data_IF_936843879042
#
_entry.id   IF_936843879042
#
_cell.length_a   1.000
_cell.length_b   1.000
_cell.length_c   1.000
_cell.angle_alpha   90.00
_cell.angle_beta   90.00
_cell.angle_gamma   90.00
#
_symmetry.space_group_name_H-M   'P 1'
#
loop_
_entity.id
_entity.type
_entity.pdbx_description
1 polymer ?
#
# COMPACT_ATOMS: atom_id res chain seq x y z
N UNK A 1 9.45 -20.60 -17.64
CA UNK A 1 9.57 -19.79 -17.17
C UNK A 1 9.45 -18.87 -17.19
N UNK A 2 9.10 -18.92 -17.33
CA UNK A 2 9.20 -18.29 -16.76
C UNK A 2 9.36 -17.39 -16.29
N UNK A 3 8.91 -17.38 -16.59
CA UNK A 3 9.28 -16.85 -16.30
C UNK A 3 9.44 -16.00 -15.71
N UNK A 4 9.50 -15.75 -15.82
CA UNK A 4 10.03 -14.85 -15.41
C UNK A 4 9.20 -13.51 -15.51
N UNK A 5 7.96 -13.77 -14.68
CA UNK A 5 6.74 -12.72 -14.48
C UNK A 5 7.81 -12.27 -13.62
N UNK A 6 7.74 -10.47 -13.18
CA UNK A 6 8.44 -9.72 -12.27
C UNK A 6 7.39 -9.42 -11.45
N UNK A 7 7.75 -9.78 -10.02
CA UNK A 7 6.58 -9.28 -8.98
C UNK A 7 6.72 -7.81 -9.16
N UNK A 8 5.64 -7.12 -8.91
CA UNK A 8 5.82 -5.70 -8.55
C UNK A 8 5.17 -5.73 -7.07
N UNK A 9 6.06 -4.28 -6.24
CA UNK A 9 5.92 -4.24 -4.81
C UNK A 9 5.38 -3.10 -4.56
N UNK A 10 4.43 -3.04 -3.81
CA UNK A 10 3.92 -1.49 -3.15
C UNK A 10 4.14 -0.75 -2.24
N UNK A 11 4.49 0.09 -1.68
CA UNK A 11 4.28 1.07 -0.47
C UNK A 11 4.03 1.86 -0.21
N UNK A 12 2.82 1.74 0.75
CA UNK A 12 2.21 2.96 1.58
C UNK A 12 2.64 3.80 2.12
N UNK A 13 1.89 5.16 1.63
CA UNK A 13 3.31 6.25 1.79
C UNK A 13 2.32 7.23 2.36
N UNK A 14 2.41 7.87 4.10
CA UNK A 14 1.13 9.08 3.95
C UNK A 14 1.77 10.05 4.54
N UNK A 15 1.53 11.22 4.32
CA UNK A 15 2.73 12.49 4.90
C UNK A 15 4.09 12.31 5.10
N UNK A 16 4.65 12.05 3.97
CA UNK A 16 6.20 11.15 3.78
C UNK A 16 6.36 10.04 4.78
N UNK A 17 5.63 9.35 5.71
CA UNK A 17 5.93 8.48 6.62
C UNK A 17 5.42 7.20 5.91
N UNK A 18 6.18 6.11 5.74
CA UNK A 18 6.42 4.82 4.84
C UNK A 18 4.68 3.91 6.23
N UNK A 19 3.63 3.59 5.94
CA UNK A 19 2.79 3.01 6.74
C UNK A 19 3.11 1.36 6.38
N UNK A 20 4.09 1.30 5.60
CA UNK A 20 4.27 -0.47 5.44
C UNK A 20 5.68 -0.23 4.50
N UNK A 21 6.05 -1.82 5.22
CA UNK A 21 6.92 -2.26 4.03
C UNK A 21 6.50 -2.59 2.71
N UNK A 22 7.73 -3.55 1.57
CA UNK A 22 6.88 -3.26 0.51
C UNK A 22 5.89 -4.50 0.55
N UNK A 23 4.93 -4.63 -0.43
CA UNK A 23 3.63 -5.10 -0.46
C UNK A 23 3.47 -6.01 -1.45
N UNK A 24 2.90 -7.08 -2.06
CA UNK A 24 2.25 -7.48 -3.19
C UNK A 24 0.76 -6.80 -3.22
N UNK A 25 1.17 -7.04 -4.73
CA UNK A 25 -0.64 -6.24 -4.90
C UNK A 25 -1.02 -7.08 -3.94
N UNK A 26 -1.41 -8.29 -3.92
CA UNK A 26 -2.75 -7.99 -3.04
C UNK A 26 -2.75 -7.72 -1.74
N UNK A 27 -1.44 -8.05 -1.08
CA UNK A 27 -1.47 -7.16 0.32
C UNK A 27 -1.42 -6.00 0.01
N UNK A 28 -1.17 -4.95 -0.87
CA UNK A 28 -1.23 -3.56 -1.11
C UNK A 28 -2.78 -3.28 -0.61
N UNK A 29 -3.65 -4.39 -1.59
CA UNK A 29 -5.02 -3.69 -1.48
C UNK A 29 -5.71 -4.47 -0.16
N UNK A 30 -5.10 -5.18 0.67
CA UNK A 30 -5.45 -5.71 1.62
C UNK A 30 -5.52 -4.35 2.53
N UNK A 31 -4.01 -4.05 2.41
CA UNK A 31 -3.84 -2.73 3.61
C UNK A 31 -4.36 -1.86 3.44
N UNK A 32 -4.67 -1.37 2.33
CA UNK A 32 -5.78 -0.30 2.05
C UNK A 32 -7.27 -0.33 2.54
N UNK A 33 -7.61 -1.52 2.09
CA UNK A 33 -9.21 -1.59 2.95
C UNK A 33 -9.26 -1.82 4.15
N UNK A 34 -8.36 -1.76 5.13
CA UNK A 34 -7.92 -1.89 6.16
C UNK A 34 -7.66 -0.38 6.44
N UNK A 35 -6.92 0.41 5.89
CA UNK A 35 -7.20 2.20 6.29
C UNK A 35 -9.29 2.84 5.97
N UNK A 36 -9.45 2.17 4.27
CA UNK A 36 -10.79 2.95 4.48
C UNK A 36 -11.67 2.04 5.41
N UNK A 37 -11.39 0.99 5.98
CA UNK A 37 -12.31 0.45 6.99
C UNK A 37 -12.51 1.42 8.05
N UNK A 38 -11.54 1.94 8.47
CA UNK A 38 -11.11 2.30 9.79
C UNK A 38 -12.01 3.85 9.89
N UNK A 39 -11.55 4.25 8.37
CA UNK A 39 -11.66 6.27 8.25
C UNK A 39 -13.31 5.89 7.98
N UNK A 40 -13.89 4.98 7.32
CA UNK A 40 -15.20 5.11 7.53
C UNK A 40 -15.76 5.11 8.82
N UNK A 41 -15.25 3.84 9.78
CA UNK A 41 -15.59 3.54 11.08
C UNK A 41 -15.62 5.01 11.97
N UNK A 42 -14.90 6.13 11.71
CA UNK A 42 -15.01 6.62 12.56
C UNK A 42 -14.19 6.44 13.58
N UNK A 43 -12.70 5.54 13.38
CA UNK A 43 -11.27 5.12 14.70
C UNK A 43 -10.72 6.89 14.62
N UNK A 44 -10.66 6.96 15.87
CA UNK A 44 -9.91 8.15 15.94
C UNK A 44 -8.34 7.51 15.37
N UNK A 45 -8.05 9.06 14.88
CA UNK A 45 -6.71 9.17 14.27
C UNK A 45 -6.49 8.26 13.47
N UNK A 46 -7.61 7.84 12.35
CA UNK A 46 -7.52 7.34 11.42
C UNK A 46 -7.31 8.13 9.84
N UNK A 47 -6.05 7.33 9.10
CA UNK A 47 -5.90 8.02 8.31
C UNK A 47 -6.59 7.95 7.32
N UNK A 48 -6.76 8.89 6.33
CA UNK A 48 -7.71 9.39 5.42
C UNK A 48 -7.36 8.75 4.00
N UNK A 49 -7.69 7.38 4.16
CA UNK A 49 -7.01 6.72 2.42
C UNK A 49 -6.99 7.67 0.81
N UNK A 50 -7.63 8.81 0.95
CA UNK A 50 -7.73 9.58 0.24
C UNK A 50 -6.19 9.80 -0.37
N UNK A 51 -5.78 10.24 0.91
CA UNK A 51 -4.21 11.24 1.38
C UNK A 51 -3.27 9.93 1.19
N UNK A 52 -3.19 9.05 0.86
CA UNK A 52 -2.39 7.81 1.03
C UNK A 52 -1.37 7.88 -0.33
N UNK A 53 -0.59 7.98 -0.66
CA UNK A 53 0.36 7.57 -1.64
C UNK A 53 0.89 6.08 -1.96
N UNK A 54 0.47 5.85 -3.16
CA UNK A 54 1.19 4.04 -3.42
C UNK A 54 2.57 4.40 -4.32
N UNK A 55 3.58 3.75 -3.73
CA UNK A 55 4.69 3.80 -4.07
C UNK A 55 5.19 2.48 -4.52
N UNK A 56 5.50 2.35 -6.11
CA UNK A 56 5.96 1.03 -6.93
C UNK A 56 7.24 0.82 -6.57
N UNK A 57 7.63 -0.21 -5.81
CA UNK A 57 8.79 -0.50 -6.59
C UNK A 57 9.76 -0.83 -7.63
N UNK A 58 10.78 0.37 -7.92
CA UNK A 58 11.29 0.33 -9.14
C UNK A 58 11.73 -1.51 -9.60
N UNK A 59 11.89 -1.54 -10.77
CA UNK A 59 12.51 -2.66 -10.73
C UNK A 59 14.00 -2.83 -11.35
N UNK A 60 14.26 -4.06 -10.95
CA UNK A 60 15.70 -3.53 -11.38
C UNK A 60 16.04 -5.16 -11.96
N UNK A 61 17.46 -4.71 -12.66
CA UNK A 61 17.82 -6.13 -13.50
C UNK A 61 18.47 -6.92 -12.86
#
# INVERSE_FOLDING_TARGET
>A
MAKGKLERKYKLVYEGRELSSWLSEAGKYDAFQILVQKFHSGVEGAIDPDEVTVVEKPEEE
#
